data_IF_133577554884
#
_entry.id   IF_133577554884
#
_cell.length_a   1.000
_cell.length_b   1.000
_cell.length_c   1.000
_cell.angle_alpha   90.00
_cell.angle_beta   90.00
_cell.angle_gamma   90.00
#
_symmetry.space_group_name_H-M   'P 1'
#
loop_
_entity.id
_entity.type
_entity.pdbx_description
1 polymer ?
#
# COMPACT_ATOMS: atom_id res chain seq x y z
N UNK A 1 12.36 17.11 -4.61
CA UNK A 1 12.21 15.22 -4.18
C UNK A 1 11.67 15.14 -2.67
N UNK A 2 10.61 15.26 -2.28
CA UNK A 2 10.22 14.84 -0.68
C UNK A 2 10.18 13.76 -0.76
N UNK A 3 10.68 12.52 -0.11
CA UNK A 3 10.43 11.37 0.43
C UNK A 3 9.23 11.17 1.09
N UNK A 4 8.57 10.39 0.63
CA UNK A 4 7.52 10.42 1.70
C UNK A 4 7.31 8.89 2.86
N UNK A 5 8.20 8.10 2.10
CA UNK A 5 8.26 6.87 2.74
C UNK A 5 9.46 5.47 2.23
N UNK A 6 9.93 4.92 2.48
CA UNK A 6 11.03 3.60 1.78
C UNK A 6 10.44 2.52 2.41
N UNK A 7 10.67 1.43 1.28
CA UNK A 7 10.45 -0.08 1.83
C UNK A 7 11.50 -0.85 1.08
N UNK A 8 12.62 -1.42 2.10
CA UNK A 8 14.07 -1.79 2.05
C UNK A 8 15.09 -0.91 0.84
N UNK A 9 15.07 -1.16 0.09
CA UNK A 9 15.70 -0.29 -0.95
C UNK A 9 14.84 0.28 -2.33
N UNK A 10 13.62 0.17 -2.07
CA UNK A 10 12.58 1.34 -2.59
C UNK A 10 12.13 2.74 -2.15
N UNK A 11 12.90 3.65 -2.91
CA UNK A 11 12.23 5.01 -2.64
C UNK A 11 11.23 5.72 -3.06
N UNK A 12 10.04 6.05 -2.26
CA UNK A 12 8.75 6.77 -2.93
C UNK A 12 8.67 8.55 -2.44
N UNK A 13 8.73 8.76 -3.49
CA UNK A 13 8.73 11.01 -3.67
C UNK A 13 7.24 10.85 -3.83
N UNK A 14 7.14 12.55 -3.41
CA UNK A 14 6.07 12.83 -3.82
C UNK A 14 5.91 13.18 -5.57
N UNK A 15 6.78 13.66 -5.75
CA UNK A 15 7.21 14.45 -6.88
C UNK A 15 6.87 12.82 -8.31
N UNK A 16 6.78 11.73 -7.75
CA UNK A 16 7.16 10.64 -8.66
C UNK A 16 5.98 9.55 -8.73
N UNK A 17 4.85 10.30 -7.69
CA UNK A 17 3.61 9.84 -7.75
C UNK A 17 2.60 9.92 -8.92
N UNK A 18 1.30 9.47 -9.20
CA UNK A 18 0.54 8.97 -10.32
C UNK A 18 -0.82 9.73 -9.87
N UNK A 19 -1.25 10.30 -10.18
CA UNK A 19 -2.13 11.41 -9.58
C UNK A 19 -2.14 12.14 -8.29
N UNK A 20 -3.20 12.78 -7.49
CA UNK A 20 -3.32 13.32 -6.69
C UNK A 20 -2.80 12.60 -5.44
N UNK A 21 -1.80 12.66 -4.70
CA UNK A 21 -1.27 11.98 -3.30
C UNK A 21 -2.19 12.76 -2.72
N UNK A 22 -3.19 13.91 -2.25
CA UNK A 22 -3.56 14.11 -1.41
C UNK A 22 -4.86 13.67 -0.63
N UNK A 23 -5.43 12.83 -1.96
CA UNK A 23 -6.24 11.49 -1.91
C UNK A 23 -5.92 10.41 -0.95
N UNK A 24 -4.99 10.39 -0.36
CA UNK A 24 -4.01 9.70 0.36
C UNK A 24 -3.58 9.87 1.48
N UNK A 25 -3.49 11.01 1.98
CA UNK A 25 -2.79 12.14 3.33
C UNK A 25 -3.03 11.21 4.69
N UNK A 26 -3.91 10.43 4.63
CA UNK A 26 -4.39 9.81 5.76
C UNK A 26 -3.47 8.47 5.75
N UNK A 27 -3.22 7.42 4.13
CA UNK A 27 -2.80 6.09 4.64
C UNK A 27 -1.01 6.81 4.39
N UNK A 28 -0.50 7.82 3.64
CA UNK A 28 1.26 7.76 4.20
C UNK A 28 1.50 7.67 5.10
N UNK A 29 0.68 8.03 6.52
CA UNK A 29 1.87 7.88 7.64
C UNK A 29 1.61 6.52 8.21
N UNK A 30 0.67 6.01 7.85
CA UNK A 30 -0.22 4.68 8.07
C UNK A 30 1.46 3.68 7.07
N UNK A 31 1.87 3.56 5.79
CA UNK A 31 2.71 3.17 5.17
C UNK A 31 3.48 3.26 5.90
N UNK A 32 3.89 4.23 6.15
CA UNK A 32 5.48 4.83 6.44
C UNK A 32 5.56 4.37 7.55
N UNK A 33 4.96 4.32 9.06
CA UNK A 33 5.09 3.32 10.03
C UNK A 33 5.41 1.68 9.45
N UNK A 34 4.46 1.37 8.76
CA UNK A 34 5.13 -0.09 8.33
C UNK A 34 5.69 -0.70 7.53
N UNK A 35 6.45 0.70 6.98
CA UNK A 35 7.75 0.41 5.73
C UNK A 35 8.95 -0.39 6.55
N UNK A 36 9.25 -0.34 7.57
CA UNK A 36 10.32 -0.94 8.09
C UNK A 36 10.44 -2.55 7.96
N UNK A 37 8.80 -3.28 8.17
CA UNK A 37 8.72 -4.47 8.13
C UNK A 37 7.86 -4.86 6.99
N UNK A 38 7.82 -4.16 5.49
CA UNK A 38 7.21 -4.21 4.30
C UNK A 38 8.51 -5.18 3.45
N UNK A 39 7.78 -6.22 2.82
CA UNK A 39 9.23 -6.41 1.77
C UNK A 39 7.86 -6.25 0.45
N UNK A 40 8.74 -6.63 -0.70
CA UNK A 40 8.15 -6.32 -2.02
C UNK A 40 8.38 -7.29 -2.85
N UNK A 41 7.48 -7.56 -4.26
CA UNK A 41 7.64 -8.62 -4.64
C UNK A 41 7.66 -7.72 -6.32
N UNK A 42 8.05 -8.34 -7.62
CA UNK A 42 8.36 -7.86 -8.41
C UNK A 42 6.87 -9.12 -9.35
N UNK A 43 6.00 -7.94 -9.82
CA UNK A 43 4.80 -8.45 -10.48
C UNK A 43 4.87 -7.91 -12.13
N UNK A 44 4.21 -8.52 -12.91
CA UNK A 44 3.27 -8.02 -13.84
C UNK A 44 1.85 -8.08 -14.07
N UNK A 45 1.40 -6.96 -14.50
CA UNK A 45 0.14 -6.44 -14.25
C UNK A 45 -0.48 -6.71 -15.45
N UNK A 46 -1.62 -6.76 -15.74
CA UNK A 46 -2.34 -7.50 -16.41
C UNK A 46 -2.77 -6.51 -17.49
N UNK A 47 -2.83 -4.93 -16.97
CA UNK A 47 -3.94 -3.65 -17.58
C UNK A 47 -1.96 -2.98 -18.36
N UNK A 48 -2.09 -1.83 -18.73
CA UNK A 48 -1.43 -0.32 -18.60
C UNK A 48 -0.56 -0.21 -17.36
N UNK A 49 0.41 0.64 -17.20
CA UNK A 49 1.02 0.82 -15.87
C UNK A 49 0.61 2.53 -15.70
N UNK A 50 0.16 2.88 -16.73
CA UNK A 50 -0.46 4.97 -16.34
C UNK A 50 1.07 5.33 -16.55
N UNK A 51 1.66 4.97 -16.82
CA UNK A 51 2.95 6.00 -16.22
C UNK A 51 4.01 6.14 -17.33
N UNK A 52 4.77 4.97 -18.42
CA UNK A 52 5.14 5.19 -19.44
C UNK A 52 5.52 4.14 -19.95
N UNK A 53 4.60 3.34 -20.47
CA UNK A 53 4.38 2.59 -21.50
C UNK A 53 5.38 1.78 -21.72
N UNK A 54 6.36 1.72 -20.75
CA UNK A 54 7.85 0.70 -21.41
C UNK A 54 8.03 -0.90 -20.91
N UNK A 55 7.03 -0.60 -19.69
CA UNK A 55 7.42 -1.89 -19.01
C UNK A 55 5.53 -2.35 -18.29
N UNK A 56 5.26 -3.25 -17.99
CA UNK A 56 4.54 -3.81 -17.38
C UNK A 56 4.75 -4.39 -15.86
N UNK A 57 5.93 -4.22 -15.99
CA UNK A 57 6.37 -4.71 -14.26
C UNK A 57 6.51 -3.71 -13.30
N UNK A 58 5.86 -3.97 -12.05
CA UNK A 58 5.80 -3.13 -11.58
C UNK A 58 6.56 -3.92 -9.40
N UNK A 59 7.33 -3.19 -9.17
CA UNK A 59 7.57 -3.90 -7.41
C UNK A 59 6.20 -3.47 -7.01
N UNK A 60 5.82 -4.67 -6.44
CA UNK A 60 4.39 -4.24 -5.43
C UNK A 60 4.86 -4.30 -3.97
N UNK A 61 4.21 -3.76 -2.70
CA UNK A 61 4.18 -3.55 -1.91
C UNK A 61 2.80 -3.80 -1.48
N UNK A 62 2.37 -4.47 -0.76
CA UNK A 62 1.12 -4.64 0.13
C UNK A 62 0.90 -5.04 1.28
N UNK A 63 0.36 -4.17 2.09
CA UNK A 63 -0.59 -4.32 3.28
C UNK A 63 -1.61 -4.90 3.21
N UNK A 64 -1.94 -5.75 4.31
CA UNK A 64 -3.18 -6.44 4.44
C UNK A 64 -3.74 -5.95 5.76
N UNK A 65 -5.01 -5.25 5.88
CA UNK A 65 -5.30 -5.01 6.60
C UNK A 65 -6.79 -5.07 6.91
N UNK A 66 -7.88 -4.55 7.63
CA UNK A 66 -8.90 -4.48 8.35
C UNK A 66 -9.58 -3.31 8.54
N UNK A 67 -11.33 -2.93 8.13
CA UNK A 67 -11.50 -1.65 8.75
C UNK A 67 -12.41 -2.11 9.92
N UNK A 68 -12.66 -1.61 10.76
CA UNK A 68 -13.12 -2.25 12.18
C UNK A 68 -14.58 -1.48 12.67
N UNK A 69 -15.15 -1.47 13.32
CA UNK A 69 -16.50 -0.83 13.68
C UNK A 69 -16.71 0.67 13.49
N UNK A 70 -15.26 0.90 14.26
CA UNK A 70 -15.36 2.41 14.34
C UNK A 70 -14.36 2.81 13.13
N UNK A 71 -14.39 2.52 11.95
CA UNK A 71 -13.94 2.82 10.55
C UNK A 71 -11.93 3.02 10.81
N UNK A 72 -11.75 2.30 11.79
CA UNK A 72 -9.88 1.99 12.27
C UNK A 72 -9.19 1.09 11.36
N UNK A 73 -8.30 1.45 10.83
CA UNK A 73 -7.52 0.28 10.26
C UNK A 73 -6.49 -0.35 11.31
N UNK A 74 -6.55 -1.45 10.77
CA UNK A 74 -5.95 -2.21 11.85
C UNK A 74 -5.20 -3.29 10.70
N UNK A 75 -3.86 -3.83 11.05
CA UNK A 75 -3.40 -4.79 10.42
C UNK A 75 -3.75 -5.94 10.78
N UNK A 76 -3.26 -7.34 9.56
CA UNK A 76 -3.56 -8.39 9.89
C UNK A 76 -3.16 -9.14 10.98
N UNK A 77 -1.68 -8.52 11.32
CA UNK A 77 -1.62 -9.05 12.62
C UNK A 77 -1.75 -8.79 13.58
N UNK A 78 -2.09 -7.20 14.14
CA UNK A 78 -2.95 -7.25 15.07
C UNK A 78 -3.84 -7.72 15.30
N UNK A 79 -4.68 -7.60 14.07
CA UNK A 79 -6.49 -8.58 13.90
C UNK A 79 -6.16 -9.83 14.91
N UNK A 80 -5.02 -10.73 14.28
CA UNK A 80 -4.29 -11.90 14.63
C UNK A 80 -4.15 -12.42 16.02
N UNK A 81 -3.67 -11.14 16.76
CA UNK A 81 -2.89 -10.69 18.08
C UNK A 81 -4.08 -10.64 18.93
N UNK A 82 -5.69 -10.03 18.49
CA UNK A 82 -6.50 -10.47 19.38
C UNK A 82 -7.22 -11.22 19.91
N UNK A 83 -6.97 -12.34 18.99
CA UNK A 83 -7.40 -13.64 19.08
C UNK A 83 -8.60 -13.92 19.33
N UNK A 84 -9.35 -14.40 20.67
CA UNK A 84 -11.21 -14.68 21.23
C UNK A 84 -11.11 -13.15 21.33
N UNK A 85 -10.51 -12.16 21.10
CA UNK A 85 -11.24 -10.83 21.37
C UNK A 85 -11.55 -9.94 20.40
N UNK A 86 -11.36 -10.69 19.27
CA UNK A 86 -12.06 -10.48 17.95
C UNK A 86 -13.53 -11.28 17.71
N UNK A 87 -13.51 -11.76 18.50
CA UNK A 87 -14.78 -12.50 17.95
C UNK A 87 -16.08 -12.03 18.38
N UNK A 88 -16.58 -11.90 16.98
CA UNK A 88 -18.01 -11.43 17.35
C UNK A 88 -17.49 -9.68 17.02
N UNK A 89 -16.72 -8.96 16.64
CA UNK A 89 -16.49 -7.78 16.18
C UNK A 89 -16.47 -8.22 14.88
N UNK A 90 -17.24 -6.77 13.87
CA UNK A 90 -16.69 -6.49 12.43
C UNK A 90 -15.19 -5.71 11.81
N UNK A 91 -15.40 -6.95 10.71
CA UNK A 91 -13.36 -6.53 10.40
C UNK A 91 -13.66 -6.92 8.82
N UNK A 92 -13.94 -5.36 8.06
CA UNK A 92 -14.14 -5.82 6.35
C UNK A 92 -12.80 -5.46 6.06
N UNK A 93 -12.21 -6.48 5.25
CA UNK A 93 -11.24 -6.77 4.46
C UNK A 93 -10.81 -5.18 4.26
N UNK A 94 -9.41 -4.78 4.16
CA UNK A 94 -8.94 -3.31 3.72
C UNK A 94 -7.13 -3.84 3.21
N UNK A 95 -7.06 -3.86 2.27
CA UNK A 95 -5.57 -4.43 1.70
C UNK A 95 -5.09 -2.60 0.80
N UNK A 96 -4.32 -2.66 1.31
CA UNK A 96 -3.21 -1.20 0.64
C UNK A 96 -2.56 -1.95 -0.28
N UNK A 97 -2.19 -1.69 -1.58
CA UNK A 97 -1.17 -1.50 -2.33
C UNK A 97 -0.24 -0.63 -3.32
N UNK A 98 0.73 -0.77 -3.23
CA UNK A 98 1.83 0.06 -3.37
C UNK A 98 2.56 -0.34 -5.00
N UNK A 99 1.85 -0.02 -6.20
CA UNK A 99 2.84 -0.18 -7.29
C UNK A 99 3.88 0.74 -7.82
N UNK A 100 5.05 0.18 -7.84
CA UNK A 100 6.42 0.91 -8.54
C UNK A 100 6.60 0.59 -9.60
N UNK A 101 7.06 1.69 -10.91
CA UNK A 101 7.39 0.92 -12.42
C UNK A 101 8.71 0.96 -12.67
N UNK A 102 8.91 -0.17 -12.61
CA UNK A 102 10.49 -0.49 -12.74
C UNK A 102 11.00 -0.33 -14.05
N UNK A 103 10.50 0.60 -14.54
CA UNK A 103 11.12 1.42 -16.02
C UNK A 103 11.09 3.22 -15.48
N UNK A 104 10.83 3.38 -15.25
CA UNK A 104 10.31 5.17 -14.55
C UNK A 104 10.31 5.30 -13.41
N UNK A 105 10.34 4.56 -12.41
CA UNK A 105 9.85 4.73 -11.03
C UNK A 105 8.97 5.27 -10.46
N UNK A 106 7.99 6.07 -11.24
CA UNK A 106 6.66 6.55 -10.84
C UNK A 106 5.74 5.13 -10.18
N UNK A 107 5.09 5.82 -9.31
CA UNK A 107 4.32 4.96 -8.66
C UNK A 107 2.62 5.53 -8.22
N UNK A 108 2.12 4.33 -7.94
CA UNK A 108 0.53 4.49 -7.13
C UNK A 108 0.36 3.51 -6.17
N UNK A 109 -0.77 4.33 -5.05
CA UNK A 109 -1.73 3.67 -4.23
C UNK A 109 -2.86 3.18 -5.11
N UNK A 110 -3.26 1.81 -4.94
CA UNK A 110 -4.27 1.53 -4.69
C UNK A 110 -5.23 0.85 -3.39
N UNK A 111 -6.40 0.70 -3.75
CA UNK A 111 -7.42 -0.03 -2.45
C UNK A 111 -7.95 -1.23 -2.96
N UNK A 112 -8.16 -2.20 -2.69
CA UNK A 112 -8.93 -3.11 -2.22
C UNK A 112 -9.82 -3.45 -1.06
N UNK A 113 -10.94 -3.42 -1.16
CA UNK A 113 -11.95 -3.21 -0.10
C UNK A 113 -13.28 -4.18 -0.56
N UNK A 114 -13.53 -4.98 0.68
CA UNK A 114 -14.68 -6.60 0.17
C UNK A 114 -16.11 -5.97 1.72
#
# INVERSE_FOLDING_TARGET
MKKLFQVKDLMFYEEDYLGDITEYEDLIPIIEELSPDLEYEMIEIAGDNLCCDKTKKNMLVEIIGYIDENDDFITKEERDALGLAAAGKKFDLFVITVHKCTACGKWSISLLEE
#
